data_IF_453628936256
#
_entry.id   IF_453628936256
#
_cell.length_a   1.000
_cell.length_b   1.000
_cell.length_c   1.000
_cell.angle_alpha   90.00
_cell.angle_beta   90.00
_cell.angle_gamma   90.00
#
_symmetry.space_group_name_H-M   'P 1'
#
loop_
_entity.id
_entity.type
_entity.pdbx_description
1 polymer ?
2 water ?
#
# COMPACT_ATOMS: atom_id res chain seq x y z
N UNK A 8 2.54 1.85 -27.97
CA UNK A 8 2.99 1.08 -26.79
C UNK A 8 2.62 1.82 -25.52
N UNK A 9 2.29 1.06 -24.50
CA UNK A 9 2.33 1.53 -23.13
C UNK A 9 3.73 2.19 -22.99
N UNK A 10 3.86 3.27 -22.21
CA UNK A 10 5.21 3.76 -21.84
C UNK A 10 5.44 3.65 -20.37
N UNK A 11 6.70 3.44 -19.96
CA UNK A 11 7.05 3.39 -18.54
C UNK A 11 8.26 4.28 -18.24
N UNK A 12 8.05 5.34 -17.44
CA UNK A 12 9.14 6.16 -16.90
C UNK A 12 9.78 5.37 -15.77
N UNK A 13 11.08 5.13 -15.87
CA UNK A 13 11.74 4.16 -15.01
C UNK A 13 13.09 4.72 -14.66
N UNK A 14 13.48 4.62 -13.40
CA UNK A 14 14.87 4.89 -13.03
C UNK A 14 15.67 3.56 -13.12
N UNK A 15 16.58 3.46 -14.09
CA UNK A 15 17.38 2.21 -14.31
C UNK A 15 18.17 1.67 -13.10
N UNK A 16 18.40 2.50 -12.08
CA UNK A 16 19.12 2.06 -10.88
C UNK A 16 18.19 1.69 -9.70
N UNK A 17 16.95 2.15 -9.78
CA UNK A 17 16.01 2.11 -8.68
C UNK A 17 15.26 0.76 -8.55
N UNK A 18 15.37 0.12 -7.38
CA UNK A 18 14.67 -1.17 -7.21
C UNK A 18 13.16 -1.07 -7.40
N UNK A 19 12.53 0.05 -7.07
CA UNK A 19 11.08 0.18 -7.24
C UNK A 19 10.71 0.18 -8.73
N UNK A 20 11.54 0.82 -9.54
CA UNK A 20 11.31 0.77 -10.97
C UNK A 20 11.58 -0.65 -11.48
N UNK A 21 12.61 -1.30 -10.92
CA UNK A 21 12.91 -2.70 -11.27
C UNK A 21 11.70 -3.63 -11.10
N UNK A 22 10.97 -3.50 -9.98
CA UNK A 22 9.69 -4.24 -9.80
C UNK A 22 8.77 -4.16 -11.03
N UNK A 23 8.58 -2.96 -11.53
CA UNK A 23 7.64 -2.79 -12.64
C UNK A 23 8.25 -3.27 -13.97
N UNK A 24 9.54 -3.07 -14.19
CA UNK A 24 10.16 -3.63 -15.39
C UNK A 24 10.03 -5.17 -15.43
N UNK A 25 10.14 -5.76 -14.24
CA UNK A 25 10.06 -7.21 -14.06
C UNK A 25 8.64 -7.72 -14.32
N UNK A 26 7.63 -7.08 -13.73
CA UNK A 26 6.25 -7.41 -14.05
C UNK A 26 5.95 -7.29 -15.53
N UNK A 27 6.36 -6.18 -16.14
CA UNK A 27 6.22 -6.01 -17.57
C UNK A 27 6.88 -7.16 -18.36
N UNK A 28 8.10 -7.52 -17.98
CA UNK A 28 8.77 -8.69 -18.55
C UNK A 28 7.97 -10.00 -18.36
N UNK A 29 7.33 -10.19 -17.19
CA UNK A 29 6.61 -11.44 -16.92
C UNK A 29 5.41 -11.53 -17.84
N UNK A 30 4.76 -10.39 -18.08
CA UNK A 30 3.54 -10.35 -18.88
C UNK A 30 3.87 -10.34 -20.38
N UNK A 31 5.15 -10.14 -20.67
CA UNK A 31 5.64 -10.01 -22.04
C UNK A 31 4.99 -8.88 -22.81
N UNK A 32 4.64 -7.79 -22.15
CA UNK A 32 4.03 -6.71 -22.91
C UNK A 32 5.10 -5.77 -23.46
N UNK A 33 4.83 -5.27 -24.65
CA UNK A 33 5.68 -4.35 -25.40
C UNK A 33 5.58 -2.99 -24.75
N UNK A 34 6.69 -2.48 -24.24
CA UNK A 34 6.64 -1.22 -23.56
C UNK A 34 7.78 -0.25 -23.95
N UNK A 35 7.45 1.03 -24.10
CA UNK A 35 8.53 2.00 -24.33
C UNK A 35 9.10 2.40 -22.98
N UNK A 36 10.32 1.95 -22.69
CA UNK A 36 10.93 2.38 -21.39
C UNK A 36 11.64 3.73 -21.56
N UNK A 37 11.33 4.69 -20.69
CA UNK A 37 11.98 5.99 -20.74
C UNK A 37 12.80 6.12 -19.47
N UNK A 38 14.12 6.09 -19.61
CA UNK A 38 14.97 6.22 -18.45
C UNK A 38 14.90 7.61 -17.86
N UNK A 39 14.79 7.67 -16.54
CA UNK A 39 14.69 8.94 -15.82
C UNK A 39 15.85 9.10 -14.84
N UNK A 40 16.50 10.26 -14.91
CA UNK A 40 17.47 10.67 -13.90
C UNK A 40 16.72 11.36 -12.76
N UNK A 41 16.87 10.85 -11.52
CA UNK A 41 16.10 11.49 -10.43
C UNK A 41 16.42 12.95 -10.22
N UNK A 42 17.56 13.41 -10.74
CA UNK A 42 17.95 14.80 -10.56
C UNK A 42 17.18 15.70 -11.52
N UNK A 43 16.66 15.11 -12.60
CA UNK A 43 16.18 15.91 -13.73
C UNK A 43 14.88 15.36 -14.28
N UNK A 44 13.79 15.95 -13.84
CA UNK A 44 12.48 15.37 -14.08
C UNK A 44 11.92 15.79 -15.43
N UNK A 45 11.66 14.82 -16.32
CA UNK A 45 11.14 15.12 -17.66
C UNK A 45 9.81 15.87 -17.55
N UNK A 46 9.62 16.84 -18.44
CA UNK A 46 8.37 17.59 -18.49
C UNK A 46 7.15 16.71 -18.71
N UNK A 47 7.29 15.73 -19.59
CA UNK A 47 6.13 14.95 -19.97
C UNK A 47 5.68 14.07 -18.80
N UNK A 48 6.58 13.84 -17.83
CA UNK A 48 6.26 13.07 -16.64
C UNK A 48 5.61 13.97 -15.61
N UNK A 49 6.14 15.17 -15.46
CA UNK A 49 5.55 16.16 -14.57
C UNK A 49 4.10 16.42 -14.96
N UNK A 50 3.84 16.42 -16.27
CA UNK A 50 2.49 16.69 -16.80
C UNK A 50 1.45 15.70 -16.26
N UNK A 51 1.86 14.45 -16.05
CA UNK A 51 0.90 13.42 -15.68
C UNK A 51 1.03 12.90 -14.23
N UNK A 52 2.15 13.24 -13.56
CA UNK A 52 2.41 12.76 -12.20
C UNK A 52 2.88 13.93 -11.37
N UNK A 53 2.01 14.47 -10.51
CA UNK A 53 2.31 15.71 -9.80
C UNK A 53 3.39 15.52 -8.73
N UNK A 54 3.76 14.27 -8.45
CA UNK A 54 4.79 13.98 -7.47
C UNK A 54 6.14 13.74 -8.12
N UNK A 55 6.14 13.71 -9.44
CA UNK A 55 7.36 13.47 -10.20
C UNK A 55 8.01 12.15 -9.84
N UNK A 56 7.23 11.12 -9.59
CA UNK A 56 7.82 9.86 -9.14
C UNK A 56 8.00 8.84 -10.28
N UNK A 57 8.87 7.85 -10.06
CA UNK A 57 9.02 6.66 -10.91
C UNK A 57 9.00 5.39 -10.02
N UNK A 58 8.46 4.28 -10.53
CA UNK A 58 8.05 4.13 -11.95
C UNK A 58 6.69 4.74 -12.16
N UNK A 59 6.48 5.24 -13.39
CA UNK A 59 5.18 5.74 -13.80
C UNK A 59 4.79 5.11 -15.13
N UNK A 60 3.58 4.58 -15.19
CA UNK A 60 3.06 3.94 -16.39
C UNK A 60 2.12 4.87 -17.13
N UNK A 61 2.34 5.06 -18.43
CA UNK A 61 1.42 5.89 -19.22
C UNK A 61 0.91 5.15 -20.45
N UNK A 62 -0.41 5.25 -20.69
CA UNK A 62 -1.07 4.76 -21.91
C UNK A 62 -1.92 5.97 -22.34
N UNK A 63 -2.74 5.83 -23.38
CA UNK A 63 -3.72 6.88 -23.66
C UNK A 63 -4.68 6.97 -22.45
N UNK A 64 -4.90 8.19 -21.96
CA UNK A 64 -5.82 8.46 -20.84
C UNK A 64 -5.47 7.76 -19.52
N UNK A 65 -4.32 7.10 -19.47
CA UNK A 65 -3.92 6.43 -18.25
C UNK A 65 -2.54 6.90 -17.73
N UNK A 66 -2.50 7.27 -16.46
CA UNK A 66 -1.22 7.56 -15.81
C UNK A 66 -1.28 6.96 -14.42
N UNK A 67 -0.53 5.87 -14.24
CA UNK A 67 -0.45 5.26 -12.94
C UNK A 67 0.96 5.34 -12.37
N UNK A 68 1.01 5.53 -11.06
CA UNK A 68 2.26 5.50 -10.29
C UNK A 68 2.00 4.96 -8.87
N UNK A 69 3.05 4.97 -8.04
CA UNK A 69 3.22 4.06 -6.90
C UNK A 69 3.42 2.64 -7.44
N UNK A 70 4.58 2.05 -7.16
CA UNK A 70 4.82 0.67 -7.70
C UNK A 70 3.69 -0.36 -7.47
N UNK A 71 3.05 -0.39 -6.29
CA UNK A 71 2.03 -1.46 -6.14
C UNK A 71 0.77 -1.17 -6.93
N UNK A 72 0.40 0.09 -7.06
CA UNK A 72 -0.75 0.42 -7.92
C UNK A 72 -0.45 -0.02 -9.35
N UNK A 73 0.75 0.26 -9.80
CA UNK A 73 1.14 -0.08 -11.16
C UNK A 73 1.18 -1.62 -11.34
N UNK A 74 1.73 -2.32 -10.34
CA UNK A 74 1.87 -3.78 -10.49
C UNK A 74 0.51 -4.44 -10.54
N UNK A 75 -0.40 -3.96 -9.69
CA UNK A 75 -1.76 -4.55 -9.65
C UNK A 75 -2.54 -4.24 -10.93
N UNK A 76 -2.27 -3.09 -11.51
CA UNK A 76 -2.87 -2.71 -12.75
C UNK A 76 -2.38 -3.70 -13.83
N UNK A 77 -1.08 -3.95 -13.82
CA UNK A 77 -0.54 -4.82 -14.88
C UNK A 77 -1.04 -6.26 -14.72
N UNK A 78 -1.14 -6.73 -13.47
CA UNK A 78 -1.79 -8.05 -13.21
C UNK A 78 -3.23 -8.15 -13.73
N UNK A 79 -4.03 -7.10 -13.55
CA UNK A 79 -5.43 -7.11 -14.00
C UNK A 79 -5.62 -6.83 -15.51
N UNK A 80 -4.80 -5.93 -16.04
CA UNK A 80 -4.84 -5.57 -17.46
C UNK A 80 -4.44 -6.70 -18.43
N UNK A 81 -3.36 -7.39 -18.05
CA UNK A 81 -2.72 -8.44 -18.88
C UNK A 81 -2.71 -9.71 -18.03
N UNK A 82 -3.85 -10.43 -18.00
CA UNK A 82 -4.06 -11.48 -16.99
C UNK A 82 -3.10 -12.69 -17.16
N UNK A 83 -2.47 -12.84 -18.32
CA UNK A 83 -1.64 -14.05 -18.65
C UNK A 83 -0.12 -13.78 -18.77
N UNK A 84 0.71 -14.49 -17.99
CA UNK A 84 0.35 -15.47 -16.96
C UNK A 84 0.02 -14.75 -15.67
N UNK A 85 -0.81 -15.39 -14.80
CA UNK A 85 -1.20 -14.78 -13.54
C UNK A 85 -0.07 -14.62 -12.53
N UNK A 86 0.01 -13.46 -11.90
CA UNK A 86 1.00 -13.20 -10.85
C UNK A 86 0.35 -13.01 -9.48
N UNK A 87 -0.93 -13.34 -9.37
CA UNK A 87 -1.65 -13.32 -8.08
C UNK A 87 -2.55 -14.55 -8.00
N UNK A 88 -2.74 -15.09 -6.79
CA UNK A 88 -3.73 -16.18 -6.61
C UNK A 88 -5.12 -15.66 -6.96
N UNK A 89 -6.08 -16.53 -7.26
CA UNK A 89 -7.39 -16.00 -7.66
C UNK A 89 -8.36 -15.70 -6.53
N UNK A 90 -8.28 -16.47 -5.44
CA UNK A 90 -9.28 -16.41 -4.37
C UNK A 90 -8.99 -15.41 -3.25
N UNK A 91 -10.04 -14.92 -2.56
CA UNK A 91 -9.80 -13.78 -1.68
C UNK A 91 -8.77 -14.02 -0.57
N UNK A 92 -8.75 -15.20 0.04
CA UNK A 92 -7.86 -15.45 1.17
C UNK A 92 -6.38 -15.49 0.79
N UNK A 93 -6.08 -16.29 -0.23
CA UNK A 93 -4.71 -16.41 -0.70
C UNK A 93 -4.20 -15.08 -1.28
N UNK A 94 -5.07 -14.36 -1.98
CA UNK A 94 -4.72 -12.99 -2.48
C UNK A 94 -4.40 -11.99 -1.36
N UNK A 95 -5.21 -12.00 -0.29
CA UNK A 95 -4.96 -11.19 0.89
C UNK A 95 -3.63 -11.54 1.53
N UNK A 96 -3.34 -12.85 1.62
CA UNK A 96 -2.04 -13.28 2.16
C UNK A 96 -0.88 -12.81 1.25
N UNK A 97 -1.10 -12.82 -0.06
CA UNK A 97 -0.08 -12.36 -1.01
C UNK A 97 0.12 -10.86 -0.84
N UNK A 98 -0.97 -10.11 -0.65
CA UNK A 98 -0.79 -8.65 -0.45
C UNK A 98 -0.10 -8.34 0.85
N UNK A 99 -0.46 -9.08 1.91
CA UNK A 99 0.17 -8.94 3.20
C UNK A 99 1.67 -9.19 3.11
N UNK A 100 2.05 -10.27 2.42
CA UNK A 100 3.43 -10.59 2.31
C UNK A 100 4.17 -9.47 1.52
N UNK A 101 3.52 -8.85 0.55
CA UNK A 101 4.14 -7.70 -0.17
C UNK A 101 4.35 -6.52 0.80
N UNK A 102 3.35 -6.28 1.66
CA UNK A 102 3.49 -5.24 2.70
C UNK A 102 4.66 -5.51 3.65
N UNK A 103 4.78 -6.77 4.11
CA UNK A 103 5.87 -7.17 4.97
C UNK A 103 7.25 -7.09 4.30
N UNK A 104 7.34 -7.51 3.03
CA UNK A 104 8.57 -7.33 2.25
C UNK A 104 8.91 -5.84 2.24
N UNK A 105 7.91 -5.00 1.99
CA UNK A 105 8.14 -3.57 2.04
C UNK A 105 8.69 -3.02 3.36
N UNK A 106 8.01 -3.28 4.48
CA UNK A 106 8.44 -2.63 5.71
C UNK A 106 9.67 -3.31 6.35
N UNK A 107 9.79 -4.64 6.23
CA UNK A 107 10.93 -5.39 6.82
C UNK A 107 12.24 -5.37 6.00
N UNK A 108 12.12 -5.43 4.68
CA UNK A 108 13.29 -5.58 3.79
C UNK A 108 13.56 -4.39 2.86
N UNK A 109 12.57 -4.01 2.05
CA UNK A 109 12.79 -2.84 1.21
C UNK A 109 13.16 -1.58 2.01
N UNK A 110 12.52 -1.33 3.16
CA UNK A 110 12.79 -0.10 3.88
C UNK A 110 14.24 -0.07 4.35
N UNK A 111 14.71 -1.24 4.75
CA UNK A 111 16.12 -1.40 5.16
C UNK A 111 17.04 -1.22 3.96
N UNK A 112 16.70 -1.83 2.84
CA UNK A 112 17.48 -1.61 1.64
C UNK A 112 17.56 -0.13 1.27
N UNK A 113 16.45 0.61 1.41
CA UNK A 113 16.38 2.05 1.10
C UNK A 113 17.29 2.90 1.99
N UNK A 114 17.41 2.51 3.25
CA UNK A 114 18.23 3.32 4.14
C UNK A 114 19.72 3.14 3.80
N UNK A 115 20.12 1.91 3.47
CA UNK A 115 21.48 1.58 3.01
C UNK A 115 21.88 2.43 1.81
N UNK A 116 20.96 2.52 0.85
CA UNK A 116 21.28 3.12 -0.42
C UNK A 116 21.12 4.64 -0.48
N UNK A 117 20.31 5.19 0.42
CA UNK A 117 20.11 6.64 0.49
C UNK A 117 21.42 7.36 0.86
N UNK A 118 21.90 8.26 -0.03
CA UNK A 118 23.13 9.02 0.28
C UNK A 118 22.92 9.98 1.44
N UNK A 119 21.67 10.30 1.77
CA UNK A 119 21.38 11.22 2.87
C UNK A 119 21.62 10.58 4.24
N UNK A 120 21.57 9.27 4.30
CA UNK A 120 21.63 8.56 5.56
C UNK A 120 22.99 8.72 6.29
N UNK A 121 22.98 8.69 7.62
CA UNK A 121 24.23 8.64 8.39
C UNK A 121 24.81 7.24 8.30
N UNK A 122 26.09 7.11 8.63
CA UNK A 122 26.79 5.84 8.52
C UNK A 122 26.30 4.79 9.52
N UNK A 123 25.77 5.24 10.65
CA UNK A 123 25.32 4.30 11.66
C UNK A 123 24.03 3.65 11.23
N UNK A 124 23.16 4.42 10.60
CA UNK A 124 21.89 3.85 10.16
C UNK A 124 22.11 2.87 9.04
N UNK A 125 23.09 3.17 8.18
CA UNK A 125 23.44 2.28 7.09
C UNK A 125 23.98 0.93 7.64
N UNK A 126 24.86 1.01 8.62
CA UNK A 126 25.38 -0.21 9.28
C UNK A 126 24.33 -1.15 9.93
N UNK A 127 23.37 -0.61 10.65
CA UNK A 127 22.41 -1.44 11.33
C UNK A 127 21.43 -2.01 10.32
N UNK A 128 21.05 -1.21 9.34
CA UNK A 128 20.13 -1.66 8.30
C UNK A 128 20.73 -2.86 7.52
N UNK A 129 22.03 -2.78 7.19
CA UNK A 129 22.68 -3.88 6.50
C UNK A 129 22.57 -5.18 7.30
N UNK A 130 22.94 -5.10 8.56
CA UNK A 130 22.93 -6.22 9.51
C UNK A 130 21.53 -6.81 9.76
N UNK A 131 20.55 -5.95 9.96
CA UNK A 131 19.17 -6.37 10.12
C UNK A 131 18.70 -7.14 8.90
N UNK A 132 18.90 -6.54 7.72
CA UNK A 132 18.52 -7.16 6.46
C UNK A 132 19.23 -8.50 6.30
N UNK A 133 20.55 -8.55 6.54
CA UNK A 133 21.28 -9.80 6.36
C UNK A 133 20.64 -10.92 7.18
N UNK A 134 20.37 -10.66 8.44
CA UNK A 134 19.81 -11.66 9.37
C UNK A 134 18.38 -12.13 9.05
N UNK A 135 17.49 -11.23 8.62
CA UNK A 135 16.10 -11.58 8.35
C UNK A 135 16.06 -12.48 7.16
N UNK A 136 16.81 -12.12 6.11
CA UNK A 136 16.88 -12.94 4.91
C UNK A 136 17.42 -14.33 5.26
N UNK A 137 18.41 -14.37 6.13
CA UNK A 137 19.05 -15.63 6.44
C UNK A 137 18.07 -16.49 7.25
N UNK A 138 17.25 -15.83 8.06
CA UNK A 138 16.27 -16.50 8.92
C UNK A 138 15.16 -17.17 8.12
N UNK A 139 14.64 -16.50 7.10
CA UNK A 139 13.56 -17.08 6.28
C UNK A 139 14.02 -18.06 5.20
N UNK A 140 15.32 -18.21 5.05
CA UNK A 140 15.84 -19.14 4.04
C UNK A 140 15.16 -20.53 4.03
N UNK A 141 14.90 -21.12 5.22
CA UNK A 141 14.20 -22.41 5.23
C UNK A 141 12.88 -22.43 4.48
N UNK A 142 12.17 -21.30 4.43
CA UNK A 142 10.90 -21.22 3.72
C UNK A 142 11.07 -21.53 2.24
N UNK A 143 12.26 -21.22 1.72
CA UNK A 143 12.51 -21.43 0.30
C UNK A 143 12.61 -22.89 -0.15
N UNK A 144 12.65 -23.82 0.82
CA UNK A 144 12.66 -25.27 0.56
C UNK A 144 11.28 -25.87 0.31
N UNK A 145 10.28 -25.14 0.79
CA UNK A 145 8.89 -25.58 0.87
C UNK A 145 8.06 -25.26 -0.36
N UNK A 146 8.49 -24.23 -1.10
CA UNK A 146 7.81 -23.75 -2.29
C UNK A 146 8.79 -23.41 -3.40
N UNK A 147 8.33 -23.50 -4.65
CA UNK A 147 9.14 -23.13 -5.81
C UNK A 147 9.40 -21.61 -5.89
N UNK A 148 8.41 -20.82 -5.49
CA UNK A 148 8.52 -19.37 -5.43
C UNK A 148 8.45 -18.94 -3.98
N UNK A 149 8.44 -17.64 -3.72
CA UNK A 149 8.43 -17.20 -2.35
C UNK A 149 7.02 -17.36 -1.73
N UNK A 150 6.86 -18.40 -0.91
CA UNK A 150 5.61 -18.67 -0.20
C UNK A 150 4.49 -19.09 -1.13
N UNK A 151 4.84 -19.53 -2.35
CA UNK A 151 3.86 -20.11 -3.23
C UNK A 151 4.59 -20.91 -4.30
N UNK A 152 3.83 -21.73 -5.06
CA UNK A 152 4.37 -22.48 -6.20
C UNK A 152 4.12 -21.82 -7.57
N UNK A 153 3.71 -20.56 -7.59
CA UNK A 153 3.47 -19.88 -8.86
C UNK A 153 4.09 -18.48 -8.79
N UNK A 154 4.80 -18.11 -9.87
CA UNK A 154 5.43 -16.79 -9.91
C UNK A 154 4.39 -15.77 -9.50
N UNK A 155 4.80 -14.80 -8.68
CA UNK A 155 3.85 -13.82 -8.19
C UNK A 155 4.42 -12.41 -7.98
N UNK A 156 3.51 -11.45 -7.86
CA UNK A 156 3.97 -10.10 -7.53
C UNK A 156 4.85 -10.09 -6.28
N UNK A 157 4.66 -11.06 -5.38
CA UNK A 157 5.54 -11.19 -4.21
C UNK A 157 7.02 -11.35 -4.64
N UNK A 158 7.28 -12.24 -5.60
CA UNK A 158 8.62 -12.45 -6.08
C UNK A 158 9.11 -11.17 -6.73
N UNK A 159 8.20 -10.52 -7.43
CA UNK A 159 8.53 -9.25 -8.10
C UNK A 159 9.00 -8.16 -7.16
N UNK A 160 8.49 -8.11 -5.91
CA UNK A 160 9.03 -7.17 -4.90
C UNK A 160 10.35 -7.65 -4.32
N UNK A 161 10.45 -8.95 -4.08
CA UNK A 161 11.63 -9.53 -3.49
C UNK A 161 12.88 -9.52 -4.45
N UNK A 162 12.69 -9.95 -5.69
CA UNK A 162 13.86 -10.21 -6.58
C UNK A 162 14.80 -9.00 -6.83
N UNK A 163 14.23 -7.77 -6.91
CA UNK A 163 15.08 -6.60 -7.12
C UNK A 163 15.97 -6.33 -5.90
N UNK A 164 15.49 -6.72 -4.71
CA UNK A 164 16.34 -6.58 -3.52
C UNK A 164 17.39 -7.70 -3.50
N UNK A 165 16.99 -8.94 -3.78
CA UNK A 165 17.97 -10.03 -3.83
C UNK A 165 19.09 -9.74 -4.83
N UNK A 166 18.70 -9.27 -6.01
CA UNK A 166 19.66 -8.91 -7.03
C UNK A 166 20.72 -7.97 -6.46
N UNK A 167 20.29 -7.10 -5.55
CA UNK A 167 21.10 -5.97 -5.08
C UNK A 167 21.95 -6.25 -3.85
N UNK A 168 21.94 -7.48 -3.36
CA UNK A 168 22.77 -7.80 -2.21
C UNK A 168 24.23 -7.34 -2.33
N UNK A 169 24.90 -7.64 -3.47
CA UNK A 169 26.29 -7.17 -3.40
C UNK A 169 26.42 -5.64 -3.26
N UNK A 170 25.58 -4.87 -3.93
CA UNK A 170 25.66 -3.41 -3.74
C UNK A 170 25.25 -2.98 -2.32
N UNK A 171 24.38 -3.75 -1.68
CA UNK A 171 23.99 -3.54 -0.28
C UNK A 171 25.04 -3.99 0.72
N UNK A 172 26.07 -4.70 0.26
CA UNK A 172 27.14 -5.18 1.14
C UNK A 172 26.77 -6.43 1.93
N UNK A 173 25.90 -7.26 1.36
CA UNK A 173 25.48 -8.48 2.03
C UNK A 173 25.83 -9.75 1.27
N UNK A 174 26.40 -10.71 2.00
CA UNK A 174 26.53 -12.06 1.48
C UNK A 174 25.73 -12.95 2.41
N UNK A 175 24.99 -13.89 1.84
CA UNK A 175 24.23 -14.86 2.60
C UNK A 175 25.13 -16.04 3.00
N UNK A 176 24.96 -16.56 4.24
CA UNK A 176 25.77 -17.66 4.73
C UNK A 176 25.51 -18.91 3.92
N UNK A 177 26.45 -19.84 3.97
CA UNK A 177 26.39 -21.05 3.16
C UNK A 177 25.16 -21.87 3.56
N UNK A 178 24.64 -21.65 4.77
CA UNK A 178 23.47 -22.40 5.24
C UNK A 178 22.15 -21.97 4.56
N UNK A 179 22.17 -20.83 3.86
CA UNK A 179 20.99 -20.30 3.17
C UNK A 179 20.77 -20.92 1.77
N UNK A 180 21.04 -22.21 1.65
CA UNK A 180 21.00 -22.89 0.35
C UNK A 180 19.66 -22.77 -0.41
N UNK A 181 18.52 -22.98 0.29
CA UNK A 181 17.27 -22.89 -0.47
C UNK A 181 17.03 -21.49 -1.01
N UNK A 182 17.47 -20.47 -0.27
CA UNK A 182 17.33 -19.10 -0.78
C UNK A 182 18.27 -18.90 -1.96
N UNK A 183 19.52 -19.36 -1.85
CA UNK A 183 20.45 -19.25 -2.96
C UNK A 183 19.93 -20.03 -4.18
N UNK A 184 19.39 -21.22 -3.93
CA UNK A 184 18.81 -22.05 -5.00
C UNK A 184 17.70 -21.27 -5.71
N UNK A 185 16.84 -20.62 -4.94
CA UNK A 185 15.77 -19.79 -5.50
C UNK A 185 16.32 -18.67 -6.40
N UNK A 186 17.31 -17.95 -5.89
CA UNK A 186 18.04 -16.97 -6.68
C UNK A 186 18.71 -17.51 -7.97
N UNK A 187 19.33 -18.69 -7.89
CA UNK A 187 20.02 -19.27 -9.01
C UNK A 187 19.02 -19.53 -10.13
N UNK A 188 17.87 -20.11 -9.80
CA UNK A 188 16.90 -20.33 -10.86
C UNK A 188 16.15 -19.07 -11.27
N UNK A 189 15.85 -18.19 -10.31
CA UNK A 189 15.05 -17.00 -10.55
C UNK A 189 15.82 -16.00 -11.42
N UNK A 190 17.07 -15.72 -11.05
CA UNK A 190 17.87 -14.83 -11.88
C UNK A 190 18.07 -15.26 -13.35
N UNK A 191 18.10 -16.57 -13.61
CA UNK A 191 18.23 -17.09 -14.98
C UNK A 191 16.95 -17.09 -15.83
N UNK A 192 15.79 -16.88 -15.19
CA UNK A 192 14.50 -16.88 -15.90
C UNK A 192 14.53 -15.79 -16.99
N UNK A 193 14.02 -16.10 -18.18
CA UNK A 193 13.99 -15.14 -19.28
C UNK A 193 13.33 -13.81 -18.88
N UNK A 194 12.14 -13.84 -18.24
CA UNK A 194 11.62 -12.51 -17.86
C UNK A 194 12.54 -11.70 -16.92
N UNK A 195 13.18 -12.37 -15.97
CA UNK A 195 14.07 -11.63 -15.07
C UNK A 195 15.25 -11.02 -15.82
N UNK A 196 15.88 -11.81 -16.68
CA UNK A 196 16.92 -11.24 -17.52
C UNK A 196 16.43 -10.09 -18.38
N UNK A 197 15.21 -10.20 -18.93
CA UNK A 197 14.68 -9.10 -19.74
C UNK A 197 14.48 -7.84 -18.94
N UNK A 198 14.30 -8.00 -17.64
CA UNK A 198 13.99 -6.89 -16.74
C UNK A 198 15.18 -5.97 -16.44
N UNK A 199 16.39 -6.53 -16.45
CA UNK A 199 17.57 -5.82 -15.98
C UNK A 199 17.95 -4.65 -16.88
N UNK A 200 18.26 -3.52 -16.23
CA UNK A 200 18.88 -2.37 -16.92
C UNK A 200 20.38 -2.63 -17.04
N UNK A 201 21.07 -1.85 -17.88
CA UNK A 201 22.54 -1.95 -18.03
C UNK A 201 23.25 -1.69 -16.71
N UNK A 202 22.71 -0.74 -15.94
CA UNK A 202 23.25 -0.43 -14.62
C UNK A 202 23.02 -1.54 -13.58
N UNK A 203 21.85 -2.18 -13.60
CA UNK A 203 21.62 -3.32 -12.73
C UNK A 203 22.56 -4.49 -13.11
N UNK A 204 22.85 -4.67 -14.39
CA UNK A 204 23.83 -5.66 -14.76
C UNK A 204 25.16 -5.43 -14.06
N UNK A 205 25.53 -4.16 -13.91
CA UNK A 205 26.88 -3.78 -13.48
C UNK A 205 27.04 -3.92 -11.98
N UNK A 206 25.95 -4.31 -11.30
CA UNK A 206 25.92 -4.53 -9.87
C UNK A 206 26.36 -5.93 -9.46
N UNK A 207 26.40 -6.84 -10.42
CA UNK A 207 27.09 -8.12 -10.21
C UNK A 207 28.19 -8.30 -11.27
N UNK B 3 -6.72 -24.72 21.02
CA UNK B 3 -8.18 -24.94 20.91
C UNK B 3 -8.96 -23.64 20.93
N UNK B 4 -8.33 -22.58 21.41
CA UNK B 4 -9.00 -21.29 21.56
C UNK B 4 -8.72 -20.31 20.43
N UNK B 5 -8.13 -20.83 19.34
CA UNK B 5 -7.83 -20.04 18.15
C UNK B 5 -9.07 -19.34 17.59
N UNK B 6 -8.86 -18.24 16.85
CA UNK B 6 -9.94 -17.48 16.22
C UNK B 6 -10.75 -18.31 15.23
N UNK B 7 -12.07 -18.16 15.27
CA UNK B 7 -12.96 -18.99 14.44
C UNK B 7 -14.20 -18.26 13.95
N UNK B 8 -14.28 -16.97 14.28
CA UNK B 8 -15.35 -16.10 13.81
C UNK B 8 -14.69 -14.83 13.34
N UNK B 9 -15.33 -14.18 12.38
CA UNK B 9 -14.83 -12.91 11.87
C UNK B 9 -14.76 -11.88 13.01
N UNK B 10 -13.58 -11.30 13.24
CA UNK B 10 -13.43 -10.24 14.25
C UNK B 10 -12.43 -9.18 13.79
N UNK B 11 -12.49 -8.01 14.40
CA UNK B 11 -11.58 -6.95 14.02
C UNK B 11 -11.05 -6.28 15.25
N UNK B 12 -9.73 -6.34 15.42
CA UNK B 12 -9.06 -5.54 16.43
C UNK B 12 -9.03 -4.12 15.91
N UNK B 13 -9.64 -3.22 16.65
CA UNK B 13 -9.89 -1.86 16.20
C UNK B 13 -9.61 -0.84 17.30
N UNK B 14 -8.89 0.22 16.97
CA UNK B 14 -8.74 1.29 17.95
C UNK B 14 -9.90 2.27 17.69
N UNK B 15 -10.84 2.39 18.64
CA UNK B 15 -12.06 3.17 18.39
C UNK B 15 -11.79 4.64 18.12
N UNK B 16 -10.58 5.11 18.42
CA UNK B 16 -10.25 6.52 18.21
C UNK B 16 -9.55 6.73 16.89
N UNK B 17 -9.11 5.64 16.26
CA UNK B 17 -8.12 5.68 15.13
C UNK B 17 -8.74 5.67 13.72
N UNK B 18 -8.39 6.65 12.88
CA UNK B 18 -9.05 6.76 11.57
C UNK B 18 -8.78 5.56 10.64
N UNK B 19 -7.65 4.89 10.83
CA UNK B 19 -7.33 3.67 10.04
C UNK B 19 -8.24 2.54 10.39
N UNK B 20 -8.50 2.42 11.69
CA UNK B 20 -9.49 1.47 12.16
C UNK B 20 -10.90 1.85 11.67
N UNK B 21 -11.26 3.13 11.77
CA UNK B 21 -12.50 3.59 11.20
C UNK B 21 -12.68 3.17 9.74
N UNK B 22 -11.65 3.32 8.89
CA UNK B 22 -11.77 2.85 7.51
C UNK B 22 -12.37 1.46 7.43
N UNK B 23 -11.75 0.53 8.16
CA UNK B 23 -12.20 -0.83 8.15
C UNK B 23 -13.59 -1.00 8.74
N UNK B 24 -13.87 -0.34 9.86
CA UNK B 24 -15.22 -0.46 10.39
C UNK B 24 -16.25 0.06 9.39
N UNK B 25 -15.85 1.05 8.59
CA UNK B 25 -16.77 1.60 7.60
C UNK B 25 -17.04 0.58 6.44
N UNK B 26 -15.99 -0.02 5.93
CA UNK B 26 -16.10 -1.06 4.91
C UNK B 26 -16.93 -2.26 5.39
N UNK B 27 -16.72 -2.69 6.62
CA UNK B 27 -17.56 -3.74 7.20
C UNK B 27 -19.00 -3.31 7.24
N UNK B 28 -19.24 -2.06 7.68
CA UNK B 28 -20.63 -1.56 7.79
C UNK B 28 -21.29 -1.49 6.41
N UNK B 29 -20.55 -1.02 5.40
CA UNK B 29 -21.06 -1.02 3.98
C UNK B 29 -21.41 -2.40 3.51
N UNK B 30 -20.60 -3.41 3.89
CA UNK B 30 -20.88 -4.80 3.51
C UNK B 30 -21.99 -5.51 4.28
N UNK B 31 -22.34 -4.99 5.45
CA UNK B 31 -23.38 -5.60 6.24
C UNK B 31 -23.01 -6.97 6.78
N UNK B 32 -21.71 -7.27 6.90
CA UNK B 32 -21.31 -8.60 7.43
C UNK B 32 -21.24 -8.69 8.97
N UNK B 33 -21.43 -9.89 9.52
CA UNK B 33 -21.38 -10.09 10.98
C UNK B 33 -19.90 -10.07 11.44
N UNK B 34 -19.57 -9.25 12.44
CA UNK B 34 -18.17 -9.10 12.83
C UNK B 34 -18.04 -8.70 14.29
N UNK B 35 -17.16 -9.38 15.02
CA UNK B 35 -16.95 -8.99 16.41
C UNK B 35 -15.88 -7.92 16.49
N UNK B 36 -16.27 -6.71 16.82
CA UNK B 36 -15.31 -5.64 16.99
C UNK B 36 -14.66 -5.78 18.35
N UNK B 37 -13.33 -5.71 18.38
CA UNK B 37 -12.58 -5.87 19.65
C UNK B 37 -11.76 -4.61 19.86
N UNK B 38 -12.18 -3.80 20.83
CA UNK B 38 -11.51 -2.50 21.02
C UNK B 38 -10.10 -2.73 21.60
N UNK B 39 -9.10 -2.08 21.02
CA UNK B 39 -7.73 -2.18 21.54
C UNK B 39 -7.22 -0.80 21.99
N UNK B 40 -6.57 -0.78 23.15
CA UNK B 40 -5.77 0.36 23.58
C UNK B 40 -4.42 0.23 22.87
N UNK B 41 -4.02 1.27 22.13
CA UNK B 41 -2.76 1.24 21.37
C UNK B 41 -1.49 1.26 22.25
N UNK B 42 -1.65 1.36 23.57
CA UNK B 42 -0.53 1.32 24.50
C UNK B 42 -0.54 0.05 25.35
N UNK B 43 -1.60 -0.77 25.22
CA UNK B 43 -1.69 -2.06 25.89
C UNK B 43 -2.31 -3.09 24.95
N UNK B 44 -1.55 -3.54 23.96
CA UNK B 44 -2.01 -4.54 23.00
C UNK B 44 -2.41 -5.86 23.68
N UNK B 45 -3.56 -6.44 23.27
CA UNK B 45 -3.94 -7.76 23.78
C UNK B 45 -3.01 -8.85 23.27
N UNK B 46 -2.99 -9.97 23.98
CA UNK B 46 -2.06 -11.05 23.70
C UNK B 46 -2.37 -11.78 22.39
N UNK B 47 -3.66 -12.02 22.11
CA UNK B 47 -4.08 -12.73 20.90
C UNK B 47 -3.74 -11.96 19.61
N UNK B 48 -3.61 -10.64 19.74
CA UNK B 48 -3.23 -9.79 18.63
C UNK B 48 -1.73 -9.88 18.35
N UNK B 49 -0.91 -9.82 19.39
CA UNK B 49 0.56 -9.90 19.23
C UNK B 49 1.02 -11.21 18.57
N UNK B 50 0.36 -12.31 18.91
CA UNK B 50 0.74 -13.60 18.36
C UNK B 50 0.20 -13.83 16.94
N UNK B 51 -0.33 -12.79 16.32
CA UNK B 51 -0.85 -12.92 14.97
C UNK B 51 -0.40 -11.77 14.09
N UNK B 52 0.11 -10.72 14.73
CA UNK B 52 0.55 -9.52 14.04
C UNK B 52 1.84 -9.06 14.73
N UNK B 53 3.00 -9.44 14.16
CA UNK B 53 4.23 -9.15 14.90
C UNK B 53 4.57 -7.65 15.00
N UNK B 54 3.81 -6.82 14.28
CA UNK B 54 3.91 -5.36 14.35
C UNK B 54 2.90 -4.78 15.34
N UNK B 55 1.94 -5.59 15.78
CA UNK B 55 0.92 -5.12 16.75
C UNK B 55 0.19 -3.86 16.31
N UNK B 56 -0.09 -3.74 15.02
CA UNK B 56 -0.87 -2.64 14.51
C UNK B 56 -2.35 -3.01 14.38
N UNK B 57 -3.20 -1.99 14.35
CA UNK B 57 -4.61 -2.17 14.10
C UNK B 57 -4.96 -1.20 13.00
N UNK B 58 -6.00 -1.50 12.20
CA UNK B 58 -6.89 -2.64 12.40
C UNK B 58 -6.28 -4.00 12.02
N UNK B 59 -6.60 -5.04 12.79
CA UNK B 59 -6.21 -6.39 12.39
C UNK B 59 -7.48 -7.21 12.24
N UNK B 60 -7.62 -7.80 11.06
CA UNK B 60 -8.82 -8.57 10.76
C UNK B 60 -8.51 -10.04 10.92
N UNK B 61 -9.30 -10.72 11.73
CA UNK B 61 -9.06 -12.14 11.87
C UNK B 61 -10.31 -12.97 11.62
N UNK B 62 -10.08 -14.20 11.17
CA UNK B 62 -11.13 -15.16 10.94
C UNK B 62 -10.41 -16.51 11.05
N UNK B 63 -11.13 -17.62 10.95
CA UNK B 63 -10.46 -18.90 11.03
C UNK B 63 -9.38 -18.93 9.96
N UNK B 64 -8.16 -19.32 10.34
CA UNK B 64 -7.04 -19.38 9.38
C UNK B 64 -6.80 -18.06 8.63
N UNK B 65 -7.13 -16.94 9.26
CA UNK B 65 -6.91 -15.64 8.63
C UNK B 65 -6.44 -14.59 9.62
N UNK B 66 -5.37 -13.88 9.26
CA UNK B 66 -4.92 -12.72 10.01
C UNK B 66 -4.40 -11.70 9.00
N UNK B 67 -5.12 -10.60 8.84
CA UNK B 67 -4.73 -9.53 7.93
C UNK B 67 -4.68 -8.19 8.66
N UNK B 68 -3.68 -7.38 8.31
CA UNK B 68 -3.53 -6.07 8.84
C UNK B 68 -2.95 -5.21 7.71
N UNK B 69 -2.72 -3.94 8.01
CA UNK B 69 -2.56 -2.87 7.01
C UNK B 69 -3.92 -2.61 6.36
N UNK B 70 -4.46 -1.41 6.61
CA UNK B 70 -5.83 -1.13 6.22
C UNK B 70 -6.22 -1.44 4.80
N UNK B 71 -5.34 -1.15 3.83
CA UNK B 71 -5.70 -1.37 2.43
C UNK B 71 -5.80 -2.88 2.09
N UNK B 72 -4.86 -3.67 2.60
CA UNK B 72 -4.92 -5.13 2.45
C UNK B 72 -6.27 -5.66 2.94
N UNK B 73 -6.69 -5.16 4.13
CA UNK B 73 -7.93 -5.59 4.74
C UNK B 73 -9.10 -5.15 3.89
N UNK B 74 -9.10 -3.89 3.46
CA UNK B 74 -10.22 -3.39 2.71
C UNK B 74 -10.37 -4.12 1.40
N UNK B 75 -9.25 -4.40 0.74
CA UNK B 75 -9.30 -5.13 -0.51
C UNK B 75 -9.76 -6.56 -0.26
N UNK B 76 -9.28 -7.19 0.81
CA UNK B 76 -9.79 -8.53 1.17
C UNK B 76 -11.33 -8.45 1.28
N UNK B 77 -11.81 -7.43 2.01
CA UNK B 77 -13.24 -7.35 2.21
C UNK B 77 -14.01 -7.15 0.93
N UNK B 78 -13.52 -6.28 0.04
CA UNK B 78 -14.19 -6.08 -1.28
C UNK B 78 -14.26 -7.38 -2.08
N UNK B 79 -13.22 -8.20 -1.97
CA UNK B 79 -13.18 -9.41 -2.78
C UNK B 79 -13.96 -10.55 -2.13
N UNK B 80 -13.89 -10.66 -0.80
CA UNK B 80 -14.59 -11.75 -0.09
C UNK B 80 -16.10 -11.51 -0.07
N UNK B 81 -16.50 -10.22 0.02
CA UNK B 81 -17.94 -9.87 0.07
C UNK B 81 -18.33 -8.87 -1.03
N UNK B 82 -18.64 -9.39 -2.25
CA UNK B 82 -18.78 -8.50 -3.41
C UNK B 82 -19.93 -7.48 -3.29
N UNK B 83 -20.93 -7.78 -2.45
CA UNK B 83 -22.11 -6.93 -2.39
C UNK B 83 -22.23 -6.11 -1.16
N UNK B 84 -22.38 -4.80 -1.34
CA UNK B 84 -22.39 -4.14 -2.67
C UNK B 84 -20.95 -3.75 -3.09
N UNK B 85 -20.71 -3.38 -4.38
CA UNK B 85 -19.33 -3.18 -4.85
C UNK B 85 -18.75 -1.85 -4.42
N UNK B 86 -17.58 -1.88 -3.75
CA UNK B 86 -16.90 -0.65 -3.39
C UNK B 86 -15.67 -0.38 -4.29
N UNK B 87 -15.53 -1.16 -5.33
CA UNK B 87 -14.49 -0.90 -6.34
C UNK B 87 -15.07 -1.11 -7.74
N UNK B 88 -14.61 -0.32 -8.73
CA UNK B 88 -14.95 -0.62 -10.11
C UNK B 88 -14.32 -1.93 -10.53
N UNK B 89 -14.89 -2.62 -11.52
CA UNK B 89 -14.41 -3.96 -11.90
C UNK B 89 -13.27 -3.99 -12.95
N UNK B 90 -13.24 -3.04 -13.88
CA UNK B 90 -12.25 -3.11 -14.94
C UNK B 90 -10.91 -2.48 -14.57
N UNK B 91 -9.83 -2.90 -15.26
CA UNK B 91 -8.51 -2.55 -14.73
C UNK B 91 -8.19 -1.07 -14.72
N UNK B 92 -8.65 -0.29 -15.70
CA UNK B 92 -8.30 1.12 -15.76
C UNK B 92 -8.93 1.90 -14.60
N UNK B 93 -10.26 1.78 -14.47
CA UNK B 93 -11.04 2.39 -13.39
C UNK B 93 -10.54 1.93 -12.03
N UNK B 94 -10.22 0.64 -11.93
CA UNK B 94 -9.73 0.07 -10.68
C UNK B 94 -8.37 0.67 -10.30
N UNK B 95 -7.47 0.82 -11.28
CA UNK B 95 -6.20 1.45 -11.03
C UNK B 95 -6.39 2.91 -10.63
N UNK B 96 -7.32 3.63 -11.29
CA UNK B 96 -7.60 5.02 -10.91
C UNK B 96 -8.10 5.16 -9.50
N UNK B 97 -8.96 4.23 -9.04
CA UNK B 97 -9.43 4.21 -7.62
C UNK B 97 -8.32 3.88 -6.66
N UNK B 98 -7.47 2.90 -6.99
CA UNK B 98 -6.32 2.64 -6.11
C UNK B 98 -5.32 3.80 -6.06
N UNK B 99 -5.10 4.47 -7.20
CA UNK B 99 -4.21 5.66 -7.25
C UNK B 99 -4.78 6.75 -6.31
N UNK B 100 -6.08 6.95 -6.41
CA UNK B 100 -6.74 7.99 -5.62
C UNK B 100 -6.65 7.64 -4.14
N UNK B 101 -6.75 6.35 -3.80
CA UNK B 101 -6.58 5.93 -2.39
C UNK B 101 -5.14 6.25 -1.94
N UNK B 102 -4.15 6.02 -2.82
CA UNK B 102 -2.78 6.35 -2.48
C UNK B 102 -2.59 7.88 -2.37
N UNK B 103 -3.27 8.66 -3.17
CA UNK B 103 -3.12 10.12 -3.06
C UNK B 103 -3.79 10.67 -1.80
N UNK B 104 -4.98 10.17 -1.49
CA UNK B 104 -5.59 10.48 -0.19
C UNK B 104 -4.58 10.16 0.94
N UNK B 105 -3.96 9.00 0.90
CA UNK B 105 -3.01 8.64 1.96
C UNK B 105 -1.89 9.66 2.08
N UNK B 106 -1.20 9.92 0.97
CA UNK B 106 -0.05 10.83 1.01
C UNK B 106 -0.42 12.29 1.19
N UNK B 107 -1.50 12.76 0.57
CA UNK B 107 -1.80 14.23 0.56
C UNK B 107 -2.60 14.63 1.78
N UNK B 108 -3.40 13.72 2.29
CA UNK B 108 -4.33 14.10 3.34
C UNK B 108 -4.17 13.31 4.64
N UNK B 109 -4.17 11.97 4.57
CA UNK B 109 -4.03 11.17 5.77
C UNK B 109 -2.72 11.43 6.49
N UNK B 110 -1.63 11.52 5.75
CA UNK B 110 -0.32 11.82 6.36
C UNK B 110 -0.34 13.12 7.15
N UNK B 111 -1.02 14.11 6.62
CA UNK B 111 -1.09 15.42 7.27
C UNK B 111 -1.93 15.35 8.54
N UNK B 112 -3.07 14.68 8.44
CA UNK B 112 -3.89 14.45 9.63
C UNK B 112 -3.05 13.73 10.68
N UNK B 113 -2.22 12.77 10.28
CA UNK B 113 -1.49 11.96 11.25
C UNK B 113 -0.47 12.85 11.93
N UNK B 114 0.10 13.78 11.16
CA UNK B 114 1.09 14.71 11.72
C UNK B 114 0.41 15.62 12.75
N UNK B 115 -0.82 16.06 12.45
CA UNK B 115 -1.54 16.99 13.35
C UNK B 115 -1.90 16.33 14.67
N UNK B 116 -2.20 15.04 14.62
CA UNK B 116 -2.72 14.30 15.79
C UNK B 116 -1.61 13.69 16.66
N UNK B 117 -0.45 13.45 16.05
CA UNK B 117 0.62 12.76 16.73
C UNK B 117 1.32 13.66 17.75
N UNK B 118 1.30 13.27 19.02
CA UNK B 118 1.91 14.18 20.05
C UNK B 118 3.43 14.37 19.92
N UNK B 119 4.06 13.55 19.06
CA UNK B 119 5.53 13.63 18.83
C UNK B 119 5.87 14.78 17.86
N UNK B 120 4.88 15.25 17.09
CA UNK B 120 5.07 16.41 16.21
C UNK B 120 5.49 17.72 16.94
N UNK B 121 6.41 18.48 16.33
CA UNK B 121 6.75 19.80 16.82
C UNK B 121 5.59 20.72 16.56
N UNK B 122 5.60 21.83 17.27
CA UNK B 122 4.62 22.88 17.06
C UNK B 122 4.55 23.27 15.57
N UNK B 123 5.68 23.69 14.98
CA UNK B 123 5.72 24.04 13.55
C UNK B 123 5.05 22.98 12.64
N UNK B 124 5.44 21.72 12.82
CA UNK B 124 4.94 20.63 11.98
C UNK B 124 3.41 20.49 11.98
N UNK B 125 2.84 20.57 13.18
CA UNK B 125 1.40 20.43 13.40
C UNK B 125 0.65 21.59 12.76
N UNK B 126 1.14 22.79 13.03
CA UNK B 126 0.52 24.00 12.53
C UNK B 126 0.57 24.00 10.99
N UNK B 127 1.75 23.77 10.41
CA UNK B 127 1.87 23.80 8.94
C UNK B 127 1.01 22.71 8.30
N UNK B 128 1.02 21.50 8.88
CA UNK B 128 0.19 20.44 8.35
C UNK B 128 -1.28 20.78 8.41
N UNK B 129 -1.69 21.36 9.55
CA UNK B 129 -3.07 21.70 9.75
C UNK B 129 -3.48 22.72 8.68
N UNK B 130 -2.64 23.70 8.45
CA UNK B 130 -2.91 24.72 7.42
C UNK B 130 -2.90 24.09 6.01
N UNK B 131 -1.92 23.22 5.76
CA UNK B 131 -1.79 22.60 4.42
C UNK B 131 -3.02 21.72 4.12
N UNK B 132 -3.50 20.98 5.14
CA UNK B 132 -4.67 20.12 4.95
C UNK B 132 -5.90 20.95 4.65
N UNK B 133 -6.09 22.04 5.43
CA UNK B 133 -7.24 22.91 5.20
C UNK B 133 -7.24 23.48 3.76
N UNK B 134 -6.11 24.05 3.34
CA UNK B 134 -6.00 24.58 1.96
C UNK B 134 -6.20 23.51 0.87
N UNK B 135 -5.73 22.28 1.12
CA UNK B 135 -5.87 21.24 0.13
C UNK B 135 -7.34 20.82 -0.07
N UNK B 136 -8.05 20.63 1.03
CA UNK B 136 -9.47 20.26 0.98
C UNK B 136 -10.27 21.40 0.34
N UNK B 137 -9.88 22.63 0.65
CA UNK B 137 -10.54 23.81 0.04
C UNK B 137 -10.33 23.74 -1.47
N UNK B 138 -9.09 23.45 -1.86
CA UNK B 138 -8.69 23.33 -3.26
C UNK B 138 -9.50 22.30 -4.01
N UNK B 139 -9.66 21.11 -3.41
CA UNK B 139 -10.32 20.02 -4.12
C UNK B 139 -11.85 20.15 -4.14
N UNK B 140 -12.38 21.09 -3.32
CA UNK B 140 -13.80 21.17 -3.08
C UNK B 140 -14.68 21.22 -4.33
N UNK B 141 -14.28 22.01 -5.36
CA UNK B 141 -15.14 22.10 -6.56
C UNK B 141 -15.44 20.74 -7.23
N UNK B 142 -14.50 19.80 -7.12
CA UNK B 142 -14.68 18.46 -7.67
C UNK B 142 -15.89 17.75 -7.04
N UNK B 143 -16.29 18.18 -5.84
CA UNK B 143 -17.46 17.56 -5.23
C UNK B 143 -18.81 17.96 -5.86
N UNK B 144 -18.79 18.94 -6.79
CA UNK B 144 -19.96 19.34 -7.56
C UNK B 144 -20.11 18.50 -8.82
N UNK B 145 -19.16 17.60 -9.05
CA UNK B 145 -19.09 16.89 -10.35
C UNK B 145 -19.54 15.44 -10.24
N UNK B 146 -19.39 14.85 -9.06
CA UNK B 146 -19.81 13.48 -8.81
C UNK B 146 -20.56 13.45 -7.49
N UNK B 147 -21.48 12.49 -7.31
CA UNK B 147 -22.17 12.32 -6.02
C UNK B 147 -21.21 11.89 -4.88
N UNK B 148 -20.20 11.08 -5.19
CA UNK B 148 -19.17 10.77 -4.17
C UNK B 148 -17.85 11.37 -4.58
N UNK B 149 -16.73 10.88 -4.02
CA UNK B 149 -15.46 11.47 -4.39
C UNK B 149 -14.90 10.85 -5.68
N UNK B 150 -14.96 11.65 -6.75
CA UNK B 150 -14.49 11.28 -8.09
C UNK B 150 -15.22 10.11 -8.70
N UNK B 151 -16.39 9.81 -8.15
CA UNK B 151 -17.27 8.77 -8.68
C UNK B 151 -18.67 9.07 -8.23
N UNK B 152 -19.65 8.58 -8.98
CA UNK B 152 -21.04 8.66 -8.55
C UNK B 152 -21.39 7.52 -7.60
N UNK B 153 -20.43 6.64 -7.36
CA UNK B 153 -20.64 5.45 -6.53
C UNK B 153 -19.82 5.44 -5.25
N UNK B 154 -20.41 4.89 -4.18
CA UNK B 154 -19.74 4.63 -2.91
C UNK B 154 -18.60 3.65 -3.18
N UNK B 155 -17.43 3.97 -2.66
CA UNK B 155 -16.27 3.15 -2.94
C UNK B 155 -15.24 3.25 -1.82
N UNK B 156 -14.22 2.40 -1.92
CA UNK B 156 -13.14 2.42 -0.92
C UNK B 156 -12.45 3.77 -0.86
N UNK B 157 -12.47 4.50 -1.98
CA UNK B 157 -12.01 5.90 -1.96
C UNK B 157 -12.69 6.72 -0.84
N UNK B 158 -14.01 6.69 -0.85
CA UNK B 158 -14.81 7.35 0.21
C UNK B 158 -14.51 6.78 1.59
N UNK B 159 -14.32 5.47 1.68
CA UNK B 159 -14.02 4.89 2.99
C UNK B 159 -12.70 5.41 3.52
N UNK B 160 -11.76 5.76 2.65
CA UNK B 160 -10.49 6.32 3.15
C UNK B 160 -10.64 7.79 3.55
N UNK B 161 -11.44 8.52 2.80
CA UNK B 161 -11.58 9.96 3.00
C UNK B 161 -12.49 10.32 4.20
N UNK B 162 -13.60 9.62 4.34
CA UNK B 162 -14.61 10.03 5.34
C UNK B 162 -14.11 10.10 6.78
N UNK B 163 -13.27 9.14 7.23
CA UNK B 163 -12.77 9.23 8.61
C UNK B 163 -11.96 10.47 8.86
N UNK B 164 -11.24 10.95 7.84
CA UNK B 164 -10.56 12.24 7.98
C UNK B 164 -11.49 13.43 8.07
N UNK B 165 -12.51 13.45 7.21
CA UNK B 165 -13.43 14.56 7.17
C UNK B 165 -14.26 14.58 8.47
N UNK B 166 -14.54 13.41 9.02
CA UNK B 166 -15.27 13.32 10.28
C UNK B 166 -14.47 14.03 11.40
N UNK B 167 -13.17 13.97 11.25
CA UNK B 167 -12.21 14.51 12.22
C UNK B 167 -11.76 15.94 12.04
N UNK B 168 -12.38 16.69 11.16
CA UNK B 168 -11.90 18.07 10.98
C UNK B 168 -11.95 18.88 12.28
N UNK B 169 -13.06 18.82 13.01
CA UNK B 169 -13.05 19.54 14.32
C UNK B 169 -11.91 19.13 15.28
N UNK B 170 -11.62 17.83 15.41
CA UNK B 170 -10.50 17.43 16.28
C UNK B 170 -9.09 17.77 15.71
N UNK B 171 -9.06 18.03 14.41
CA UNK B 171 -7.82 18.46 13.73
C UNK B 171 -7.67 19.99 13.75
N UNK B 172 -8.61 20.68 14.39
CA UNK B 172 -8.63 22.14 14.42
C UNK B 172 -8.80 22.82 13.08
N UNK B 173 -9.62 22.23 12.22
CA UNK B 173 -9.80 22.69 10.86
C UNK B 173 -11.24 22.99 10.59
N UNK B 174 -11.47 24.17 9.99
CA UNK B 174 -12.77 24.56 9.48
C UNK B 174 -12.70 24.95 8.04
N UNK B 175 -13.67 24.51 7.25
CA UNK B 175 -13.62 24.82 5.83
C UNK B 175 -14.36 26.12 5.57
N UNK B 176 -13.94 26.89 4.54
CA UNK B 176 -14.64 28.17 4.29
C UNK B 176 -15.93 27.94 3.50
N UNK B 177 -16.73 28.98 3.36
CA UNK B 177 -17.99 28.91 2.62
C UNK B 177 -17.78 28.41 1.19
N UNK B 178 -16.71 28.87 0.52
CA UNK B 178 -16.42 28.44 -0.86
C UNK B 178 -16.32 26.91 -1.01
N UNK B 179 -16.23 26.20 0.12
CA UNK B 179 -16.13 24.76 0.08
C UNK B 179 -17.48 24.07 0.19
N UNK B 180 -18.56 24.80 -0.07
CA UNK B 180 -19.89 24.21 0.03
C UNK B 180 -20.03 22.77 -0.56
N UNK B 181 -19.53 22.55 -1.79
CA UNK B 181 -19.69 21.21 -2.36
C UNK B 181 -19.13 20.07 -1.48
N UNK B 182 -17.93 20.29 -0.94
CA UNK B 182 -17.32 19.34 -0.01
C UNK B 182 -18.13 19.24 1.27
N UNK B 183 -18.59 20.39 1.79
CA UNK B 183 -19.50 20.37 2.93
C UNK B 183 -20.79 19.62 2.66
N UNK B 184 -21.35 19.79 1.46
CA UNK B 184 -22.59 19.10 1.08
C UNK B 184 -22.28 17.60 1.03
N UNK B 185 -21.14 17.21 0.47
CA UNK B 185 -20.77 15.79 0.46
C UNK B 185 -20.72 15.19 1.89
N UNK B 186 -20.01 15.87 2.79
CA UNK B 186 -19.98 15.50 4.19
C UNK B 186 -21.36 15.35 4.83
N UNK B 187 -22.26 16.32 4.60
CA UNK B 187 -23.61 16.23 5.14
C UNK B 187 -24.34 14.98 4.65
N UNK B 188 -24.33 14.73 3.32
CA UNK B 188 -24.92 13.51 2.74
C UNK B 188 -24.30 12.25 3.29
N UNK B 189 -22.97 12.22 3.32
CA UNK B 189 -22.26 11.00 3.63
C UNK B 189 -22.36 10.61 5.12
N UNK B 190 -22.21 11.57 6.04
CA UNK B 190 -22.37 11.33 7.48
C UNK B 190 -23.75 10.83 7.83
N UNK B 191 -24.76 11.20 7.06
CA UNK B 191 -26.09 10.73 7.30
C UNK B 191 -26.37 9.29 6.85
N UNK B 192 -25.55 8.71 5.97
CA UNK B 192 -25.88 7.40 5.42
C UNK B 192 -25.81 6.38 6.55
N UNK B 193 -26.72 5.41 6.51
CA UNK B 193 -26.79 4.40 7.57
C UNK B 193 -25.46 3.66 7.81
N UNK B 194 -24.74 3.30 6.74
CA UNK B 194 -23.49 2.59 6.94
C UNK B 194 -22.42 3.45 7.60
N UNK B 195 -22.39 4.75 7.29
CA UNK B 195 -21.44 5.62 8.02
C UNK B 195 -21.86 5.75 9.50
N UNK B 196 -23.14 5.98 9.75
CA UNK B 196 -23.62 6.06 11.14
C UNK B 196 -23.26 4.78 11.93
N UNK B 197 -23.39 3.61 11.28
CA UNK B 197 -23.05 2.32 11.90
C UNK B 197 -21.54 2.10 12.17
N UNK B 198 -20.69 2.81 11.44
CA UNK B 198 -19.24 2.60 11.50
C UNK B 198 -18.65 3.26 12.73
N UNK B 199 -19.36 4.27 13.26
CA UNK B 199 -18.84 5.13 14.35
C UNK B 199 -18.74 4.41 15.69
N UNK B 200 -17.58 4.51 16.35
CA UNK B 200 -17.49 4.09 17.72
C UNK B 200 -18.01 5.26 18.55
N UNK B 201 -18.18 5.01 19.85
CA UNK B 201 -18.72 6.01 20.75
C UNK B 201 -17.76 7.19 20.89
N UNK B 202 -16.47 6.87 21.02
CA UNK B 202 -15.44 7.88 21.09
C UNK B 202 -15.46 8.74 19.79
N UNK B 203 -15.80 8.14 18.66
CA UNK B 203 -15.84 8.91 17.40
C UNK B 203 -17.11 9.81 17.34
N UNK B 204 -18.22 9.29 17.83
CA UNK B 204 -19.39 10.12 18.00
C UNK B 204 -19.16 11.36 18.79
N UNK B 205 -18.34 11.22 19.83
CA UNK B 205 -18.07 12.27 20.84
C UNK B 205 -17.11 13.31 20.26
N UNK B 206 -16.60 13.07 19.05
CA UNK B 206 -15.68 13.99 18.36
C UNK B 206 -16.43 15.15 17.68
N UNK B 207 -17.74 15.02 17.54
CA UNK B 207 -18.58 16.09 17.01
C UNK B 207 -19.77 16.34 17.93
N UNK B 208 -20.43 17.48 17.76
CA UNK B 208 -21.65 17.85 18.53
C UNK B 208 -22.34 16.70 19.25
#
# INVERSE_FOLDING_TARGET
>A
XSLGATNRLACYSDPADHYSHRVRLVLAEKGVSVQLIDVDPAHLPRKLAEVNPYGSVPTLVDRDLALYESTVVMEYLEERYPHPPLMPVYPVARGNSRLLMHRIQRDWCALADTVLDPRSSEAARTEARKALRESLTGVSPLFSEFACFMSDEQSLVDCCLLPILWRLPVLGIELPRQAKPLLDYMERQFAREPFQASLSSVEREMRKLEGHHHHHH
>B
XSLGATNRLACYSDPADHYSHRVRLVLAEKGVSVQLIDVDPAHLPRKLAEVNPYGSVPTLVDRDLALYESTVVMEYLEERYPHPPLMPVYPVARGNSRLLMHRIQRDWCALADTVLDPRSSEAARTEARKALRESLTGVSPLFSEFACFMSDEQSLVDCCLLPILWRLPVLGIELPRQAKPLLDYMERQFAREPFQASLSSVEREMRKLEGHHHHHH
#
